data_IF_799726148084
#
_entry.id   IF_799726148084
#
_cell.length_a   1.000
_cell.length_b   1.000
_cell.length_c   1.000
_cell.angle_alpha   90.00
_cell.angle_beta   90.00
_cell.angle_gamma   90.00
#
_symmetry.space_group_name_H-M   'P 1'
#
loop_
_entity.id
_entity.type
_entity.pdbx_description
1 polymer ?
#
# COMPACT_ATOMS: atom_id res chain seq x y z
N UNK A 1 -13.39 1.35 25.82
CA UNK A 1 -14.71 0.24 24.96
C UNK A 1 -13.90 -0.90 25.06
N UNK A 2 -14.29 -1.96 26.10
CA UNK A 2 -13.76 -3.16 25.99
C UNK A 2 -13.86 -4.02 23.94
N UNK A 3 -12.82 -4.52 23.31
CA UNK A 3 -13.50 -5.47 22.55
C UNK A 3 -14.20 -6.17 22.33
N UNK A 4 -15.51 -6.83 21.48
CA UNK A 4 -16.62 -8.00 21.43
C UNK A 4 -15.64 -9.19 21.99
N UNK A 5 -15.96 -10.26 22.35
CA UNK A 5 -15.42 -11.36 22.94
C UNK A 5 -15.30 -12.00 21.60
N UNK A 6 -14.22 -12.83 21.40
CA UNK A 6 -13.70 -13.45 20.57
C UNK A 6 -13.00 -12.58 19.60
N UNK A 7 -12.47 -11.59 19.12
CA UNK A 7 -11.01 -11.06 18.39
C UNK A 7 -10.22 -11.18 19.33
N UNK A 8 -9.19 -12.04 19.00
CA UNK A 8 -7.64 -12.10 19.35
C UNK A 8 -7.13 -10.78 19.19
N UNK A 9 -6.52 -10.06 20.65
CA UNK A 9 -6.02 -8.74 20.65
C UNK A 9 -4.95 -8.81 20.09
N UNK A 10 -5.15 -7.78 18.87
CA UNK A 10 -3.49 -7.34 18.51
C UNK A 10 -2.46 -7.32 18.99
N UNK A 11 -2.12 -8.58 19.18
CA UNK A 11 -0.52 -8.64 20.46
C UNK A 11 0.78 -8.15 19.38
N UNK A 12 0.80 -6.55 19.83
CA UNK A 12 1.96 -5.91 19.50
C UNK A 12 3.57 -7.07 19.72
N UNK A 13 4.15 -7.00 18.33
CA UNK A 13 5.72 -7.56 19.18
C UNK A 13 6.42 -7.07 20.30
N UNK A 14 7.09 -7.63 21.21
CA UNK A 14 7.90 -7.19 22.37
C UNK A 14 8.72 -6.20 21.90
N UNK A 15 9.50 -5.09 22.14
CA UNK A 15 10.41 -4.62 21.65
C UNK A 15 11.70 -5.52 21.78
N UNK A 16 12.40 -5.88 20.52
CA UNK A 16 13.47 -6.79 20.33
C UNK A 16 14.87 -5.61 21.39
N UNK A 17 15.37 -6.75 22.08
CA UNK A 17 16.26 -6.21 22.97
C UNK A 17 17.35 -6.95 21.77
N UNK A 18 19.02 -5.87 21.56
CA UNK A 18 19.82 -6.32 21.21
C UNK A 18 20.42 -7.18 21.24
N UNK A 19 20.58 -8.53 20.81
CA UNK A 19 20.93 -9.35 21.40
C UNK A 19 21.63 -10.29 19.90
N UNK A 20 23.03 -10.45 20.34
CA UNK A 20 23.65 -10.67 19.24
C UNK A 20 23.56 -10.24 17.79
N UNK A 21 24.28 -10.80 17.16
CA UNK A 21 24.37 -10.39 15.36
C UNK A 21 22.97 -10.26 14.09
N UNK A 22 22.94 -9.88 13.33
CA UNK A 22 21.38 -9.93 12.89
C UNK A 22 21.68 -10.94 11.77
N UNK A 23 20.34 -11.60 11.68
CA UNK A 23 20.16 -12.73 10.78
C UNK A 23 20.80 -12.29 9.85
N UNK A 24 20.92 -11.50 9.47
CA UNK A 24 21.16 -11.19 8.25
C UNK A 24 21.45 -9.80 7.47
N UNK A 25 21.93 -9.71 6.37
CA UNK A 25 22.14 -8.19 6.00
C UNK A 25 21.82 -8.42 4.36
N UNK A 26 20.34 -7.08 4.36
CA UNK A 26 20.05 -6.80 2.56
C UNK A 26 19.79 -5.60 2.12
N UNK A 27 19.74 -4.85 0.91
CA UNK A 27 19.88 -3.69 0.39
C UNK A 27 18.25 -3.20 0.86
N UNK A 28 17.51 -4.52 1.15
CA UNK A 28 15.70 -3.30 0.67
C UNK A 28 14.91 -4.59 2.11
N UNK A 29 14.54 -4.30 2.94
CA UNK A 29 13.34 -5.31 3.95
C UNK A 29 11.95 -4.65 3.90
N UNK A 30 11.01 -5.34 3.67
CA UNK A 30 9.85 -4.60 2.91
C UNK A 30 9.12 -5.80 4.01
N UNK A 31 8.06 -5.14 4.75
CA UNK A 31 7.44 -5.63 6.06
C UNK A 31 6.21 -5.66 5.60
N UNK A 32 5.63 -6.58 5.15
CA UNK A 32 3.93 -7.09 4.47
C UNK A 32 4.32 -7.40 3.31
N UNK A 33 3.28 -8.81 2.89
CA UNK A 33 3.37 -9.35 1.52
C UNK A 33 2.01 -8.63 1.21
N UNK A 34 1.63 -7.91 1.25
CA UNK A 34 0.45 -7.34 0.47
C UNK A 34 0.78 -7.06 -1.00
N UNK A 35 -0.78 -6.52 -1.86
CA UNK A 35 -0.45 -5.27 -2.93
C UNK A 35 1.34 -4.76 -2.96
N UNK A 36 1.32 -3.73 -1.78
CA UNK A 36 2.28 -2.46 -2.27
C UNK A 36 3.37 -3.49 -1.71
N UNK A 37 3.95 -4.37 -0.70
CA UNK A 37 4.92 -4.98 -0.43
C UNK A 37 5.10 -5.74 -1.82
N UNK A 38 4.58 -6.65 -1.96
CA UNK A 38 5.08 -7.72 -3.18
C UNK A 38 5.80 -6.61 -4.50
N UNK A 39 4.94 -5.37 -4.55
CA UNK A 39 4.79 -4.75 -5.74
C UNK A 39 6.61 -4.39 -5.68
N UNK A 40 6.71 -3.77 -4.22
CA UNK A 40 7.87 -3.37 -3.70
C UNK A 40 9.27 -3.84 -3.85
N UNK A 41 8.75 -5.06 -3.48
CA UNK A 41 9.94 -6.23 -3.47
C UNK A 41 10.13 -6.62 -4.84
N UNK A 42 9.16 -6.97 -5.54
CA UNK A 42 9.38 -7.69 -6.94
C UNK A 42 10.48 -6.57 -7.75
N UNK A 43 10.21 -5.01 -8.34
CA UNK A 43 10.86 -3.75 -8.68
C UNK A 43 12.12 -3.69 -8.18
N UNK A 44 12.47 -3.92 -6.56
CA UNK A 44 13.84 -3.96 -5.97
C UNK A 44 14.20 -4.96 -6.33
N UNK A 45 13.92 -6.43 -6.27
CA UNK A 45 14.56 -7.30 -6.68
C UNK A 45 14.94 -7.20 -8.32
N UNK A 46 14.25 -6.43 -9.27
CA UNK A 46 14.63 -6.45 -10.54
C UNK A 46 15.66 -5.52 -11.04
N UNK A 47 15.82 -4.05 -9.99
CA UNK A 47 16.98 -3.25 -9.84
C UNK A 47 18.02 -3.84 -9.08
N UNK A 48 18.41 -5.20 -9.35
CA UNK A 48 19.85 -6.46 -8.89
C UNK A 48 19.54 -6.02 -7.48
N UNK A 49 18.94 -5.82 -6.23
CA UNK A 49 19.09 -5.50 -5.05
C UNK A 49 18.69 -6.44 -4.55
N UNK A 50 19.30 -7.28 -3.20
CA UNK A 50 19.12 -7.97 -2.23
C UNK A 50 17.47 -7.60 -1.45
N UNK A 51 16.51 -8.49 -1.50
CA UNK A 51 15.41 -8.06 -0.92
C UNK A 51 15.08 -9.18 0.35
N UNK A 52 14.89 -8.97 1.63
CA UNK A 52 13.89 -9.76 2.28
C UNK A 52 12.80 -9.00 2.26
N UNK A 53 11.66 -9.93 2.24
CA UNK A 53 9.99 -9.52 2.45
C UNK A 53 9.66 -10.68 3.44
N UNK A 54 9.33 -9.98 4.28
CA UNK A 54 8.77 -10.36 5.91
C UNK A 54 7.01 -10.25 5.68
N UNK A 55 6.28 -11.81 6.38
CA UNK A 55 5.04 -11.48 6.39
C UNK A 55 4.49 -12.66 7.31
N UNK A 56 3.57 -12.06 8.48
CA UNK A 56 3.50 -12.08 10.04
C UNK A 56 2.07 -13.65 9.27
N UNK A 57 1.24 -13.19 8.41
CA UNK A 57 0.06 -14.09 8.11
C UNK A 57 0.90 -15.65 7.38
N UNK A 58 0.21 -16.83 8.20
CA UNK A 58 1.15 -17.81 7.54
C UNK A 58 1.18 -17.60 5.67
N UNK A 59 -0.05 -16.73 4.48
CA UNK A 59 -0.05 -16.44 3.45
C UNK A 59 0.21 -15.43 3.32
N UNK A 60 0.83 -15.20 1.91
CA UNK A 60 0.97 -13.65 1.16
C UNK A 60 -0.79 -12.75 0.80
N UNK A 61 -0.61 -11.68 0.70
CA UNK A 61 -1.96 -11.22 0.01
C UNK A 61 -2.94 -9.99 0.34
N UNK A 62 -2.56 -10.50 2.14
CA UNK A 62 -3.28 -9.59 2.85
C UNK A 62 -4.46 -9.04 2.39
N UNK A 63 -4.98 -7.52 2.66
CA UNK A 63 -6.31 -7.35 2.11
C UNK A 63 -6.71 -7.42 0.20
N UNK A 64 -5.30 -7.29 0.13
CA UNK A 64 -5.19 -7.52 -1.59
C UNK A 64 -5.72 -9.25 -2.02
N UNK A 65 -6.08 -10.09 -1.77
CA UNK A 65 -7.04 -11.25 -1.78
C UNK A 65 -7.63 -11.01 -1.66
N UNK A 66 -8.49 -10.27 -0.90
CA UNK A 66 -10.24 -10.05 -1.00
C UNK A 66 -10.44 -8.76 -1.66
N UNK A 67 -9.70 -8.13 -2.53
CA UNK A 67 -9.64 -7.09 -3.64
C UNK A 67 -10.04 -7.95 -4.84
N UNK A 68 -11.21 -7.88 -5.72
CA UNK A 68 -11.83 -7.92 -6.54
C UNK A 68 -11.14 -8.14 -7.81
N UNK A 69 -9.59 -7.37 -7.26
CA UNK A 69 -8.71 -6.78 -8.31
C UNK A 69 -8.78 -5.36 -9.68
N UNK A 70 -9.83 -4.66 -9.29
CA UNK A 70 -10.05 -3.66 -9.98
C UNK A 70 -9.20 -2.27 -9.36
N UNK A 71 -8.12 -2.02 -10.12
CA UNK A 71 -8.01 -0.51 -10.11
C UNK A 71 -7.70 -0.15 -11.15
N UNK A 72 -8.57 1.67 -10.86
CA UNK A 72 -8.56 2.61 -11.55
C UNK A 72 -7.32 3.22 -11.71
N UNK A 73 -6.19 3.17 -13.25
CA UNK A 73 -5.36 3.69 -14.00
C UNK A 73 -5.76 4.87 -14.48
N UNK A 74 -5.90 6.11 -14.27
CA UNK A 74 -6.05 7.27 -14.72
C UNK A 74 -5.41 7.51 -15.76
N UNK A 75 -6.17 7.83 -17.16
CA UNK A 75 -5.53 8.70 -18.38
C UNK A 75 -4.84 6.90 -19.28
N UNK A 76 -5.25 5.92 -18.90
CA UNK A 76 -4.99 4.68 -19.14
C UNK A 76 -5.15 4.77 -21.20
N UNK A 77 -4.06 4.07 -21.90
CA UNK A 77 -4.21 3.79 -23.43
C UNK A 77 -5.69 3.28 -23.84
N UNK A 78 -6.07 2.37 -23.12
CA UNK A 78 -7.29 1.91 -23.37
C UNK A 78 -8.62 2.77 -23.53
N UNK A 79 -8.69 3.37 -23.07
CA UNK A 79 -9.49 4.46 -22.77
C UNK A 79 -9.20 6.09 -23.30
N UNK A 80 -7.94 6.29 -23.80
CA UNK A 80 -7.53 7.19 -24.75
C UNK A 80 -7.62 6.54 -26.17
N UNK A 81 -7.54 5.32 -26.55
CA UNK A 81 -8.12 4.75 -27.71
C UNK A 81 -9.75 3.97 -28.07
N UNK A 82 -10.41 5.24 -26.81
CA UNK A 82 -11.88 5.03 -27.16
C UNK A 82 -12.16 6.30 -27.24
N UNK A 83 -11.27 7.43 -27.05
CA UNK A 83 -11.74 8.85 -26.74
C UNK A 83 -12.48 9.36 -25.26
N UNK A 84 -12.36 8.51 -23.98
CA UNK A 84 -12.85 8.17 -22.63
C UNK A 84 -12.12 9.46 -22.38
N UNK A 85 -12.41 10.39 -21.75
CA UNK A 85 -12.15 11.48 -20.76
C UNK A 85 -11.91 10.88 -19.72
N UNK A 86 -10.40 11.05 -19.31
CA UNK A 86 -10.19 10.17 -17.51
C UNK A 86 -9.18 11.32 -16.99
N UNK A 87 -9.09 12.45 -16.91
CA UNK A 87 -8.14 13.29 -17.07
C UNK A 87 -7.22 13.22 -15.49
N UNK A 88 -6.34 13.29 -15.65
CA UNK A 88 -5.39 13.05 -14.29
C UNK A 88 -5.43 14.13 -13.17
N UNK A 89 -5.90 15.25 -13.53
CA UNK A 89 -6.23 16.31 -12.76
C UNK A 89 -7.59 15.56 -11.68
N UNK A 90 -8.49 15.20 -12.45
CA UNK A 90 -9.39 15.38 -11.55
C UNK A 90 -9.25 13.46 -10.59
N UNK A 91 -8.72 12.57 -10.93
CA UNK A 91 -7.75 11.71 -10.11
C UNK A 91 -6.99 12.22 -8.98
N UNK A 92 -6.15 13.01 -8.90
CA UNK A 92 -5.28 13.65 -8.10
C UNK A 92 -6.73 14.19 -7.20
N UNK A 93 -7.71 15.02 -7.61
CA UNK A 93 -8.24 15.73 -6.84
C UNK A 93 -9.30 14.77 -5.89
N UNK A 94 -9.63 13.60 -6.79
CA UNK A 94 -10.63 12.24 -5.81
C UNK A 94 -9.73 12.00 -4.51
N UNK A 95 -8.24 11.73 -5.36
CA UNK A 95 -7.46 11.10 -3.76
C UNK A 95 -7.23 12.03 -3.25
N UNK A 96 -7.15 13.20 -3.16
CA UNK A 96 -6.71 14.16 -2.23
C UNK A 96 -8.27 14.41 -0.94
N UNK A 97 -9.44 14.24 -1.68
CA UNK A 97 -10.61 14.19 -1.23
C UNK A 97 -10.96 13.43 -0.04
N UNK A 98 -10.60 11.63 -0.62
CA UNK A 98 -10.47 10.79 0.12
C UNK A 98 -9.29 10.37 0.90
N UNK A 99 -8.25 11.19 1.27
CA UNK A 99 -7.31 11.22 2.35
C UNK A 99 -7.43 12.44 3.49
N UNK A 100 -8.45 13.51 3.02
CA UNK A 100 -8.71 14.39 4.10
C UNK A 100 -9.83 15.12 4.09
N UNK A 101 -10.70 14.13 4.20
CA UNK A 101 -12.42 14.70 3.28
C UNK A 101 -12.42 15.49 4.13
N UNK A 102 -12.53 15.69 5.71
CA UNK A 102 -12.54 16.53 6.37
C UNK A 102 -11.89 18.12 6.13
N UNK A 103 -10.89 18.40 5.14
CA UNK A 103 -10.27 19.73 5.13
C UNK A 103 -9.85 19.98 3.39
N UNK A 104 -11.02 19.40 2.42
CA UNK A 104 -11.12 19.02 1.33
C UNK A 104 -12.01 20.36 0.85
N UNK A 105 -10.91 21.04 0.21
CA UNK A 105 -12.14 22.32 -0.46
C UNK A 105 -12.01 22.47 -2.04
N UNK A 106 -12.73 22.07 -2.50
CA UNK A 106 -12.60 21.90 -3.83
C UNK A 106 -12.05 23.42 -4.87
N UNK A 107 -12.09 24.22 -3.74
CA UNK A 107 -11.67 25.13 -4.50
C UNK A 107 -10.28 25.35 -4.79
N UNK A 108 -9.61 24.99 -3.54
CA UNK A 108 -8.56 25.38 -3.43
C UNK A 108 -7.51 24.83 -4.36
N UNK A 109 -6.26 25.41 -4.61
CA UNK A 109 -5.59 25.98 -5.58
C UNK A 109 -4.69 24.53 -5.65
N UNK A 110 -4.32 23.55 -4.75
CA UNK A 110 -3.87 22.34 -4.24
C UNK A 110 -4.42 21.77 -4.59
N UNK A 111 -4.89 20.98 -5.29
CA UNK A 111 -5.83 20.22 -5.85
C UNK A 111 -7.42 19.68 -4.56
N UNK A 112 -7.18 21.04 -3.93
CA UNK A 112 -8.35 20.90 -2.96
C UNK A 112 -8.01 20.54 -1.33
N UNK A 113 -6.19 20.37 -1.55
CA UNK A 113 -5.47 20.38 -0.15
C UNK A 113 -5.04 21.64 0.16
#
# INVERSE_FOLDING_TARGET
MNAPAGIPTRKSARPASPQGPFDGTYDVIVVGGGGGGLAASLFARWQGRSVLLLEKAPELGGTARKAAFWYWVPNNAAMTAKDMADPKADCLRYMARLSRPEAYDPSHPTLGM
#
